data_IF_199675499137
#
_entry.id   IF_199675499137
#
_cell.length_a   1.000
_cell.length_b   1.000
_cell.length_c   1.000
_cell.angle_alpha   90.00
_cell.angle_beta   90.00
_cell.angle_gamma   90.00
#
_symmetry.space_group_name_H-M   'P 1'
#
loop_
_entity.id
_entity.type
_entity.pdbx_description
1 polymer ?
#
# COMPACT_ATOMS: atom_id res chain seq x y z
N UNK A 1 -0.15 5.67 16.75
CA UNK A 1 -1.01 5.08 15.45
C UNK A 1 -1.27 4.85 14.32
N UNK A 2 -0.62 6.13 13.47
CA UNK A 2 -0.27 6.81 11.97
C UNK A 2 1.21 6.13 11.55
N UNK A 3 1.75 6.34 12.50
CA UNK A 3 3.50 5.92 12.44
C UNK A 3 3.26 4.48 11.58
N UNK A 4 3.10 3.86 12.06
CA UNK A 4 2.76 2.60 12.10
C UNK A 4 2.32 1.67 11.13
N UNK A 5 1.29 2.31 10.51
CA UNK A 5 0.39 2.37 8.92
C UNK A 5 1.15 2.56 7.70
N UNK A 6 1.68 3.58 8.21
CA UNK A 6 3.07 4.17 7.21
C UNK A 6 3.73 3.37 7.02
N UNK A 7 4.94 3.15 8.05
CA UNK A 7 5.71 1.98 7.67
C UNK A 7 5.30 0.64 7.21
N UNK A 8 4.44 -0.04 7.28
CA UNK A 8 3.39 -0.85 6.97
C UNK A 8 3.53 -1.36 5.53
N UNK A 9 2.59 0.16 5.23
CA UNK A 9 2.26 0.24 4.12
C UNK A 9 3.75 0.43 2.93
N UNK A 10 4.84 1.02 3.45
CA UNK A 10 6.63 1.27 2.74
C UNK A 10 6.68 -0.10 2.76
N UNK A 11 6.82 -0.87 3.45
CA UNK A 11 7.49 -1.93 3.05
C UNK A 11 6.76 -2.91 1.95
N UNK A 12 4.93 -2.99 2.11
CA UNK A 12 4.67 -3.35 1.26
C UNK A 12 4.41 -2.90 -0.28
N UNK A 13 5.15 -1.66 -0.20
CA UNK A 13 5.79 -0.64 -1.82
C UNK A 13 6.75 -1.59 -2.28
N UNK A 14 7.63 -2.30 -1.60
CA UNK A 14 9.53 -2.52 -1.54
C UNK A 14 8.90 -3.98 -2.15
N UNK A 15 8.56 -4.95 -1.63
CA UNK A 15 8.55 -6.20 -1.88
C UNK A 15 7.42 -6.13 -3.15
N UNK A 16 8.34 -5.73 -4.23
CA UNK A 16 8.11 -5.94 -5.44
C UNK A 16 6.79 -6.35 -6.61
N UNK A 17 6.39 -5.31 -7.50
CA UNK A 17 4.95 -5.23 -8.18
C UNK A 17 4.34 -6.62 -9.06
N UNK A 18 5.72 -7.40 -8.88
CA UNK A 18 5.57 -8.53 -9.72
C UNK A 18 4.41 -9.88 -9.10
N UNK A 19 4.03 -9.45 -7.81
CA UNK A 19 3.41 -10.61 -6.92
C UNK A 19 2.61 -10.04 -6.08
N UNK A 20 1.62 -9.22 -6.75
CA UNK A 20 0.09 -8.46 -5.70
C UNK A 20 -0.88 -8.55 -6.35
N UNK A 21 -1.60 -10.14 -6.42
CA UNK A 21 -2.82 -9.92 -6.44
C UNK A 21 -3.61 -10.14 -5.49
N UNK A 22 -3.13 -9.28 -4.24
CA UNK A 22 -3.80 -9.66 -2.85
C UNK A 22 -2.80 -9.80 -2.03
N UNK A 23 -2.67 -8.70 -0.90
CA UNK A 23 -2.27 -9.17 0.21
C UNK A 23 -2.70 -8.35 1.66
N UNK A 24 -2.70 -9.30 2.00
CA UNK A 24 -2.98 -9.42 3.98
C UNK A 24 -2.42 -9.28 4.77
N UNK A 25 -1.92 -7.99 5.98
CA UNK A 25 -0.98 -8.13 6.85
C UNK A 25 -1.75 -8.22 7.88
N UNK A 26 -1.66 -9.27 9.38
CA UNK A 26 -1.75 -9.32 10.13
C UNK A 26 -1.23 -8.99 11.37
N UNK A 27 -2.48 -8.18 12.45
CA UNK A 27 -1.50 -7.93 13.16
C UNK A 27 -0.67 -8.50 14.20
N UNK A 28 -0.36 -8.48 15.46
CA UNK A 28 0.74 -9.29 16.32
C UNK A 28 -0.47 -10.34 17.20
N UNK A 29 -1.79 -10.17 17.00
CA UNK A 29 -2.25 -11.24 17.56
C UNK A 29 -3.11 -12.43 16.23
N UNK A 30 -2.74 -12.33 14.90
CA UNK A 30 -3.08 -12.73 13.93
C UNK A 30 -4.09 -12.52 13.01
N UNK A 31 -4.98 -11.36 13.48
CA UNK A 31 -6.21 -10.81 12.96
C UNK A 31 -5.54 -9.78 11.75
N UNK A 32 -6.26 -10.07 10.89
CA UNK A 32 -6.44 -8.97 9.50
C UNK A 32 -6.29 -7.54 10.21
N UNK A 33 -5.22 -6.89 9.75
CA UNK A 33 -5.03 -5.81 10.07
C UNK A 33 -5.28 -4.54 8.56
N UNK A 34 -4.57 -5.56 7.66
CA UNK A 34 -4.57 -4.49 5.96
C UNK A 34 -4.43 -5.32 4.99
N UNK A 35 -5.44 -5.37 3.95
CA UNK A 35 -6.15 -5.90 3.01
C UNK A 35 -5.59 -4.96 1.85
N UNK A 36 -5.30 -5.40 0.67
CA UNK A 36 -4.67 -4.88 -0.38
C UNK A 36 -5.48 -5.44 -1.99
N UNK A 37 -5.75 -4.70 -2.53
CA UNK A 37 -6.21 -4.93 -3.73
C UNK A 37 -5.71 -4.26 -4.96
N UNK A 38 -5.52 -4.55 -5.93
CA UNK A 38 -4.87 -3.95 -7.10
C UNK A 38 -6.22 -3.82 -8.06
N UNK A 39 -6.47 -2.80 -8.54
CA UNK A 39 -7.38 -2.60 -9.74
C UNK A 39 -6.89 -2.18 -10.82
N UNK A 40 -7.96 -2.43 -12.21
CA UNK A 40 -7.59 -2.92 -13.74
C UNK A 40 -6.13 -1.59 -13.99
N UNK A 41 -6.01 -0.45 -13.32
CA UNK A 41 -5.22 0.33 -14.18
C UNK A 41 -3.96 0.26 -13.36
N UNK A 42 -3.76 -0.47 -12.45
CA UNK A 42 -2.77 -1.06 -11.28
C UNK A 42 -2.39 -0.57 -10.41
N UNK A 43 -3.33 0.51 -9.88
CA UNK A 43 -3.54 1.21 -8.22
C UNK A 43 -3.77 0.19 -7.17
N UNK A 44 -2.98 -0.11 -6.39
CA UNK A 44 -2.78 -0.63 -5.16
C UNK A 44 -3.58 -0.40 -3.89
N UNK A 45 -5.00 -0.54 -3.68
CA UNK A 45 -5.67 -0.43 -2.29
C UNK A 45 -5.75 -0.56 -1.29
N UNK A 46 -5.35 -0.27 -0.53
CA UNK A 46 -5.27 -0.58 0.90
C UNK A 46 -6.38 -0.26 1.56
N UNK A 47 -7.01 -1.47 2.84
CA UNK A 47 -8.29 -1.51 2.78
C UNK A 47 -7.63 -1.68 4.73
N UNK A 48 -8.49 -1.16 5.46
CA UNK A 48 -8.45 -1.42 7.06
C UNK A 48 -9.64 -2.59 7.29
N UNK A 49 -9.63 -3.27 7.98
CA UNK A 49 -10.25 -4.48 9.15
C UNK A 49 -11.63 -3.99 8.58
N UNK A 50 -12.28 -3.18 8.82
CA UNK A 50 -13.67 -2.77 8.33
C UNK A 50 -14.22 -2.54 6.31
N UNK A 51 -12.84 -2.79 5.98
CA UNK A 51 -13.32 -2.45 4.61
C UNK A 51 -13.29 -1.10 4.07
N UNK A 52 -12.64 -0.07 4.57
CA UNK A 52 -12.52 1.19 4.34
C UNK A 52 -11.49 1.82 3.54
N UNK A 53 -10.69 2.34 2.79
CA UNK A 53 -9.86 2.87 1.93
C UNK A 53 -9.18 3.59 2.93
N UNK A 54 -8.01 3.41 2.94
CA UNK A 54 -7.01 4.22 4.26
C UNK A 54 -5.92 4.16 3.13
N UNK A 55 -4.94 3.58 2.31
CA UNK A 55 -3.97 3.92 1.06
C UNK A 55 -4.44 3.68 0.11
N UNK A 56 -3.97 4.38 -1.16
CA UNK A 56 -4.03 4.10 -2.04
C UNK A 56 -2.42 4.36 -2.73
N UNK A 57 -1.82 3.59 -3.61
CA UNK A 57 -0.71 3.51 -4.50
C UNK A 57 -0.15 3.37 -5.77
N UNK A 58 0.20 4.56 -6.41
CA UNK A 58 0.25 4.36 -8.22
C UNK A 58 1.67 4.19 -8.69
N UNK A 59 1.78 3.08 -9.15
CA UNK A 59 3.31 3.09 -10.01
C UNK A 59 3.31 3.72 -11.17
N UNK A 60 4.18 4.88 -11.63
CA UNK A 60 4.33 5.44 -13.10
C UNK A 60 5.99 5.48 -13.33
N UNK A 61 6.07 4.49 -14.02
CA UNK A 61 7.80 4.05 -14.48
C UNK A 61 8.07 3.40 -13.23
N UNK A 62 9.33 4.21 -12.70
CA UNK A 62 10.28 4.05 -11.44
C UNK A 62 9.79 4.70 -10.12
N UNK A 63 8.53 5.54 -10.60
CA UNK A 63 8.09 6.56 -9.31
C UNK A 63 7.13 5.50 -8.45
N UNK A 64 6.99 5.51 -7.67
CA UNK A 64 5.73 5.26 -6.39
C UNK A 64 4.80 6.18 -5.45
N UNK A 65 4.25 6.05 -5.88
CA UNK A 65 3.39 7.29 -5.18
C UNK A 65 2.54 7.13 -4.48
N UNK A 66 2.11 7.02 -2.57
CA UNK A 66 0.93 6.72 -2.22
C UNK A 66 0.63 7.70 -1.37
N UNK A 67 -0.86 7.50 -1.37
CA UNK A 67 -1.81 8.74 -1.29
C UNK A 67 -2.64 7.96 -0.26
N UNK A 68 -2.71 9.05 1.27
CA UNK A 68 -3.58 9.21 2.19
C UNK A 68 -5.27 8.57 1.55
N UNK A 69 -6.12 8.19 2.48
CA UNK A 69 -7.51 7.89 2.51
C UNK A 69 -8.24 9.55 1.42
N UNK A 70 -7.88 10.57 2.14
CA UNK A 70 -8.06 12.19 1.46
C UNK A 70 -7.84 12.40 0.62
N UNK A 71 -7.06 11.58 -0.19
CA UNK A 71 -6.34 11.70 -1.94
C UNK A 71 -5.05 12.73 -1.61
N UNK A 72 -4.62 12.93 -0.40
CA UNK A 72 -2.66 13.94 -0.33
C UNK A 72 -2.11 12.77 -0.08
N UNK A 73 -1.19 13.79 -1.21
CA UNK A 73 0.66 12.94 -1.19
C UNK A 73 1.07 12.38 0.10
N UNK A 74 1.05 11.49 0.72
CA UNK A 74 1.75 11.11 1.99
C UNK A 74 3.53 10.55 2.15
N UNK A 75 3.53 10.11 0.78
CA UNK A 75 5.05 9.53 0.77
C UNK A 75 4.80 9.65 -0.75
N UNK A 76 6.24 9.48 -1.62
CA UNK A 76 6.55 9.55 -2.92
C UNK A 76 8.33 8.87 -2.95
N UNK A 77 8.01 7.56 -3.42
CA UNK A 77 10.02 7.51 -3.89
C UNK A 77 10.06 6.82 -5.28
N UNK A 78 11.25 7.20 -5.68
CA UNK A 78 11.78 6.47 -6.72
C UNK A 78 12.49 4.94 -6.64
N UNK A 79 12.18 4.08 -7.18
CA UNK A 79 12.91 2.60 -7.11
C UNK A 79 13.89 3.07 -8.68
N UNK A 80 15.02 3.09 -8.45
CA UNK A 80 16.49 2.99 -9.17
C UNK A 80 16.47 1.54 -9.77
N UNK A 81 16.06 1.02 -10.50
CA UNK A 81 16.43 -0.40 -10.96
C UNK A 81 17.62 -0.28 -11.56
N UNK A 82 18.60 -0.24 -10.47
CA UNK A 82 20.30 -0.73 -11.10
C UNK A 82 19.94 -1.94 -12.11
#
# INVERSE_FOLDING_TARGET
MAETIVLALLMLAMIGAAQAQQRTIYDASGRVAIRSAIDSQGTVINYDRSGRVISRETTTGNTTTIYDAGGRNVARFTTNRQ
#
